data_IF_247017028828
#
_entry.id   IF_247017028828
#
_cell.length_a   1.000
_cell.length_b   1.000
_cell.length_c   1.000
_cell.angle_alpha   90.00
_cell.angle_beta   90.00
_cell.angle_gamma   90.00
#
_symmetry.space_group_name_H-M   'P 1'
#
loop_
_entity.id
_entity.type
_entity.pdbx_description
1 polymer ?
#
# COMPACT_ATOMS: atom_id res chain seq x y z
N UNK A 1 18.47 -2.63 6.27
CA UNK A 1 18.01 -4.46 6.40
C UNK A 1 18.65 -4.53 5.43
N UNK A 2 19.74 -5.33 5.16
CA UNK A 2 20.63 -5.92 4.32
C UNK A 2 20.66 -7.83 4.47
N UNK A 3 19.21 -7.98 4.49
CA UNK A 3 18.95 -9.46 4.66
C UNK A 3 19.72 -10.57 3.59
N UNK A 4 20.46 -11.16 3.93
CA UNK A 4 21.08 -12.07 3.41
C UNK A 4 20.34 -13.25 2.46
N UNK A 5 19.05 -13.19 2.27
CA UNK A 5 17.82 -13.69 2.26
C UNK A 5 17.86 -13.47 0.70
N UNK A 6 17.56 -14.88 -0.43
CA UNK A 6 17.27 -15.06 -1.63
C UNK A 6 16.02 -13.48 -2.13
N UNK A 7 16.64 -13.28 -3.52
CA UNK A 7 16.04 -11.56 -3.33
C UNK A 7 14.90 -12.07 -4.34
N UNK A 8 14.64 -13.13 -5.11
CA UNK A 8 13.50 -13.86 -5.64
C UNK A 8 12.45 -13.75 -4.44
N UNK A 9 12.42 -14.40 -2.97
CA UNK A 9 11.75 -14.59 -2.25
C UNK A 9 11.55 -13.15 -1.91
N UNK A 10 11.83 -12.09 -1.74
CA UNK A 10 11.62 -10.78 -0.81
C UNK A 10 11.48 -10.34 -2.23
N UNK A 11 11.35 -10.45 -3.29
CA UNK A 11 10.47 -9.26 -4.77
C UNK A 11 9.13 -8.89 -4.17
N UNK A 12 8.24 -10.31 -3.91
CA UNK A 12 6.95 -9.61 -3.68
C UNK A 12 6.54 -8.82 -2.85
N UNK A 13 7.45 -8.70 -1.47
CA UNK A 13 7.25 -8.10 -0.80
C UNK A 13 8.22 -6.72 -0.93
N UNK A 14 9.21 -6.33 -1.45
CA UNK A 14 10.10 -5.22 -2.24
C UNK A 14 8.73 -4.42 -3.47
N UNK A 15 8.36 -5.24 -4.08
CA UNK A 15 7.27 -4.76 -4.91
C UNK A 15 6.11 -3.83 -4.22
N UNK A 16 5.36 -4.72 -3.15
CA UNK A 16 4.37 -4.28 -2.41
C UNK A 16 4.90 -3.00 -1.87
N UNK A 17 5.86 -2.58 -0.99
CA UNK A 17 6.37 -1.91 -0.36
C UNK A 17 6.52 -0.36 -1.06
N UNK A 18 7.31 -0.42 -2.76
CA UNK A 18 7.50 0.27 -3.20
C UNK A 18 5.91 0.63 -3.87
N UNK A 19 5.36 0.05 -4.33
CA UNK A 19 3.85 0.34 -5.09
C UNK A 19 3.07 0.77 -3.82
N UNK A 20 2.45 0.72 -2.10
CA UNK A 20 2.16 1.42 -1.78
C UNK A 20 2.79 2.07 -0.54
N UNK A 21 3.93 2.66 -0.62
CA UNK A 21 4.66 3.87 -0.39
C UNK A 21 4.34 5.25 -0.21
N UNK A 22 4.09 6.17 0.36
CA UNK A 22 3.34 8.00 0.06
C UNK A 22 4.83 8.39 -0.50
N UNK A 23 4.48 8.87 -1.71
CA UNK A 23 5.83 9.69 -2.30
C UNK A 23 5.81 11.10 -2.10
N UNK A 24 6.23 12.30 -2.46
CA UNK A 24 6.46 13.49 -2.06
C UNK A 24 4.99 14.32 -2.16
N UNK A 25 3.97 13.69 -2.53
CA UNK A 25 2.77 14.21 -2.83
C UNK A 25 1.66 13.62 -2.28
N UNK A 26 2.03 12.65 -0.77
CA UNK A 26 1.15 12.02 -0.43
C UNK A 26 -0.26 10.56 -1.10
N UNK A 27 0.66 10.57 -2.24
CA UNK A 27 -0.07 9.69 -2.96
C UNK A 27 0.81 8.69 -3.33
N UNK A 28 0.73 7.41 -3.12
CA UNK A 28 1.48 6.08 -3.52
C UNK A 28 1.58 5.95 -5.16
N UNK A 29 2.51 4.98 -5.52
CA UNK A 29 2.37 4.89 -7.24
C UNK A 29 0.89 3.91 -7.03
N UNK A 30 0.32 2.95 -6.23
CA UNK A 30 -0.89 2.16 -6.36
C UNK A 30 -1.88 3.05 -6.75
N UNK A 31 -2.44 4.27 -5.70
CA UNK A 31 -3.04 5.22 -6.00
C UNK A 31 -3.40 6.21 -7.41
N UNK A 32 -2.33 6.52 -8.16
CA UNK A 32 -2.19 7.19 -9.19
C UNK A 32 -2.52 6.16 -10.30
N UNK A 33 -2.56 4.84 -10.58
CA UNK A 33 -2.34 4.00 -10.98
C UNK A 33 -3.82 3.84 -11.14
N UNK A 34 -4.61 3.52 -9.98
CA UNK A 34 -5.65 2.44 -9.35
C UNK A 34 -6.67 3.61 -9.22
N UNK A 35 -6.47 4.63 -8.80
CA UNK A 35 -7.63 6.34 -8.43
C UNK A 35 -8.20 5.22 -7.06
N UNK A 36 -7.78 4.81 -6.44
CA UNK A 36 -8.01 3.81 -5.24
C UNK A 36 -6.93 3.78 -3.70
N UNK A 37 -7.09 3.74 -2.53
CA UNK A 37 -6.28 3.18 -2.16
C UNK A 37 -6.19 2.01 -2.35
N UNK A 38 -4.75 1.46 -2.03
CA UNK A 38 -4.40 0.01 -2.24
C UNK A 38 -5.44 -1.34 -1.54
N UNK A 39 -5.92 -1.97 -2.00
CA UNK A 39 -6.62 -2.93 -1.21
C UNK A 39 -5.43 -3.55 0.13
N UNK A 40 -6.04 -2.66 1.43
CA UNK A 40 -5.31 -3.27 2.48
C UNK A 40 -5.81 -4.33 2.76
N UNK A 41 -5.24 -5.47 2.83
CA UNK A 41 -5.10 -7.02 3.17
C UNK A 41 -5.41 -6.76 4.67
N UNK A 42 -6.25 -6.86 5.45
CA UNK A 42 -6.78 -8.05 6.06
C UNK A 42 -8.24 -8.16 6.52
N UNK A 43 -9.03 -9.20 5.84
CA UNK A 43 -10.30 -9.70 6.02
C UNK A 43 -10.02 -11.30 5.95
N UNK A 44 -8.65 -11.80 6.35
CA UNK A 44 -8.72 -12.95 6.73
C UNK A 44 -9.45 -13.47 7.93
N UNK A 45 -11.28 -14.20 7.27
CA UNK A 45 -11.92 -14.58 7.80
C UNK A 45 -11.63 -15.31 8.81
N UNK A 46 -11.49 -15.25 9.74
CA UNK A 46 -11.62 -16.39 10.88
C UNK A 46 -11.69 -17.53 10.75
N UNK A 47 -12.76 -18.10 9.79
CA UNK A 47 -12.36 -19.48 8.63
C UNK A 47 -11.31 -20.02 8.66
N UNK A 48 -10.64 -19.10 7.52
CA UNK A 48 -9.48 -19.15 6.93
C UNK A 48 -8.44 -19.18 7.65
N UNK A 49 -8.13 -18.10 8.77
CA UNK A 49 -7.38 -18.19 9.87
C UNK A 49 -7.47 -19.56 10.34
N UNK A 50 -8.96 -20.36 11.06
CA UNK A 50 -8.46 -21.63 11.74
C UNK A 50 -8.47 -22.55 10.92
N UNK A 51 -8.20 -22.52 9.73
CA UNK A 51 -7.74 -23.19 8.75
C UNK A 51 -6.12 -23.61 8.59
N UNK A 52 -5.26 -22.65 9.15
CA UNK A 52 -4.10 -23.07 9.40
C UNK A 52 -3.60 -23.49 10.60
N UNK A 53 -2.95 -24.51 10.50
CA UNK A 53 -2.36 -25.66 11.44
C UNK A 53 -1.48 -25.27 12.34
N UNK A 54 -0.39 -24.02 11.64
CA UNK A 54 0.64 -23.50 12.30
C UNK A 54 0.11 -22.35 13.14
N UNK A 55 0.58 -22.42 14.69
CA UNK A 55 0.39 -21.41 15.64
C UNK A 55 1.21 -20.26 15.90
N UNK A 56 2.49 -20.44 14.74
CA UNK A 56 2.79 -19.00 14.95
C UNK A 56 2.98 -18.13 13.70
N UNK A 57 2.39 -18.82 12.58
CA UNK A 57 1.49 -17.79 11.53
C UNK A 57 0.33 -17.72 11.69
N UNK A 58 -0.45 -18.34 12.57
CA UNK A 58 -2.02 -17.50 13.18
C UNK A 58 -2.06 -16.63 13.62
N UNK A 59 -0.70 -16.48 14.86
CA UNK A 59 -0.56 -15.62 16.11
C UNK A 59 -0.05 -14.47 15.24
N UNK A 60 0.89 -14.30 14.52
CA UNK A 60 1.41 -13.29 13.04
C UNK A 60 0.02 -12.74 12.73
N UNK A 61 -0.94 -13.56 11.92
CA UNK A 61 -1.87 -12.72 10.93
C UNK A 61 -2.71 -12.17 12.12
N UNK A 62 -2.70 -12.42 12.90
CA UNK A 62 -4.30 -12.60 13.80
C UNK A 62 -3.22 -10.78 14.34
N UNK A 63 -2.15 -10.79 15.24
CA UNK A 63 -1.57 -9.58 15.11
C UNK A 63 -1.50 -8.54 14.21
N UNK A 64 -1.21 -9.37 13.08
CA UNK A 64 -1.08 -8.05 11.69
C UNK A 64 -2.46 -7.67 11.50
N UNK A 65 -3.59 -8.67 12.17
CA UNK A 65 -5.18 -7.89 11.73
C UNK A 65 -5.59 -6.72 12.48
N UNK A 66 -5.20 -6.37 13.83
CA UNK A 66 -5.31 -5.89 14.88
C UNK A 66 -4.61 -4.45 14.63
N UNK A 67 -2.69 -4.54 14.17
CA UNK A 67 -2.00 -3.47 13.82
C UNK A 67 -2.86 -3.14 12.66
N UNK A 68 -3.36 -3.31 11.73
CA UNK A 68 -4.09 -3.16 10.33
C UNK A 68 -5.24 -2.21 10.87
N UNK A 69 -6.28 -2.47 12.06
CA UNK A 69 -7.33 -2.10 12.45
C UNK A 69 -7.37 -0.83 13.14
N UNK A 70 -6.11 -0.99 13.38
CA UNK A 70 -5.85 0.59 14.72
C UNK A 70 -5.68 1.71 13.71
N UNK A 71 -4.47 0.89 12.56
CA UNK A 71 -3.78 2.27 11.74
C UNK A 71 -4.97 2.64 10.62
N UNK A 72 -5.66 1.61 10.61
CA UNK A 72 -6.79 1.89 9.43
C UNK A 72 -7.53 3.26 9.27
N UNK A 73 -8.01 3.17 10.81
CA UNK A 73 -8.74 4.25 11.47
C UNK A 73 -8.33 5.59 11.11
N UNK A 74 -6.75 5.94 11.52
CA UNK A 74 -6.03 7.15 11.40
C UNK A 74 -5.92 7.55 9.87
N UNK A 75 -5.46 6.04 8.81
CA UNK A 75 -5.71 6.38 8.00
C UNK A 75 -7.03 6.57 6.89
N UNK A 76 -7.97 6.45 7.10
CA UNK A 76 -9.12 6.78 7.01
C UNK A 76 -9.88 7.74 7.01
N UNK A 77 -9.61 8.50 8.63
CA UNK A 77 -9.43 10.00 8.50
C UNK A 77 -8.62 10.47 7.85
N UNK A 78 -7.12 10.84 7.62
CA UNK A 78 -6.65 11.06 6.20
C UNK A 78 -7.37 11.26 5.49
N UNK A 79 -7.51 10.07 4.59
CA UNK A 79 -8.79 9.99 3.33
C UNK A 79 -9.63 10.83 3.59
N UNK A 80 -10.45 10.77 4.43
CA UNK A 80 -11.64 11.46 4.45
C UNK A 80 -11.38 12.56 4.56
N UNK A 81 -10.61 13.56 5.39
CA UNK A 81 -10.25 14.49 5.01
C UNK A 81 -9.59 15.52 4.30
N UNK A 82 -9.29 14.29 3.08
CA UNK A 82 -8.94 15.19 2.24
C UNK A 82 -7.37 15.56 2.10
N UNK A 83 -6.80 14.81 1.86
CA UNK A 83 -5.11 16.06 1.43
C UNK A 83 -5.47 16.80 0.19
N UNK A 84 -5.27 18.24 0.85
CA UNK A 84 -5.12 18.77 0.02
C UNK A 84 -4.46 18.77 -1.09
N UNK A 85 -4.84 18.01 -1.73
CA UNK A 85 -3.87 17.49 -3.08
C UNK A 85 -3.49 19.45 -3.82
N UNK A 86 -2.24 19.52 -3.15
CA UNK A 86 -1.48 20.86 -3.99
C UNK A 86 -2.33 20.62 -5.90
N UNK A 87 -3.15 21.08 -6.56
CA UNK A 87 -3.37 20.28 -8.17
C UNK A 87 -2.40 20.64 -8.74
N UNK A 88 -1.69 18.90 -9.32
CA UNK A 88 -0.69 19.20 -9.82
C UNK A 88 -1.86 20.07 -11.47
N UNK A 89 -0.37 20.92 -11.61
CA UNK A 89 -0.79 22.34 -12.81
C UNK A 89 -1.58 21.99 -13.85
N UNK A 90 -1.62 20.47 -14.07
CA UNK A 90 -1.89 20.18 -15.56
C UNK A 90 -3.19 19.88 -14.87
N UNK A 91 -4.16 19.82 -15.96
CA UNK A 91 -5.88 19.26 -16.17
C UNK A 91 -5.60 18.26 -17.33
N UNK A 92 -6.89 17.54 -17.27
CA UNK A 92 -7.65 16.69 -18.47
C UNK A 92 -7.77 17.42 -19.99
N UNK A 93 -6.91 17.13 -21.05
CA UNK A 93 -6.37 17.99 -22.23
C UNK A 93 -5.32 19.13 -22.34
N UNK A 94 -4.86 19.02 -21.41
CA UNK A 94 -3.47 20.12 -21.18
C UNK A 94 -2.47 19.34 -22.22
N UNK A 95 -1.91 20.26 -22.70
CA UNK A 95 -0.89 20.04 -23.56
C UNK A 95 0.59 20.21 -22.43
N UNK A 96 1.16 19.08 -22.42
CA UNK A 96 2.78 19.06 -22.19
C UNK A 96 3.72 18.41 -22.98
N UNK A 97 4.84 19.47 -22.65
CA UNK A 97 5.95 19.10 -23.56
C UNK A 97 7.01 17.57 -22.77
N UNK A 98 7.23 16.84 -23.48
CA UNK A 98 7.81 15.62 -22.96
C UNK A 98 9.49 15.93 -23.33
N UNK A 99 10.34 15.83 -22.15
CA UNK A 99 11.63 15.57 -22.72
C UNK A 99 12.10 15.14 -23.06
N UNK A 100 12.59 14.25 -24.19
CA UNK A 100 13.34 13.08 -25.37
C UNK A 100 14.44 13.04 -24.76
N UNK A 101 15.08 12.25 -24.39
CA UNK A 101 16.65 11.91 -24.22
C UNK A 101 17.11 11.31 -25.35
N UNK A 102 18.47 11.76 -26.09
CA UNK A 102 18.67 11.60 -27.41
C UNK A 102 19.70 10.89 -27.01
#
# INVERSE_FOLDING_TARGET
METGGDWVTLLPYGLYRDRNTPYTLGFTPYEIMFGRPPPIIPNLRAELLAKFKDQELFLSLRGLQRVHEDIWLRLCAIYEAGLTPTPHQYRLGDWVYVKRHH
#
